data_IF_460224191294
#
_entry.id   IF_460224191294
#
_cell.length_a   1.000
_cell.length_b   1.000
_cell.length_c   1.000
_cell.angle_alpha   90.00
_cell.angle_beta   90.00
_cell.angle_gamma   90.00
#
_symmetry.space_group_name_H-M   'P 1'
#
loop_
_entity.id
_entity.type
_entity.pdbx_description
1 polymer ?
#
# COMPACT_ATOMS: atom_id res chain seq x y z
N UNK A 1 33.01 43.86 23.38
CA UNK A 1 33.00 44.32 22.13
C UNK A 1 31.54 43.44 21.77
N UNK A 2 30.31 43.48 22.68
CA UNK A 2 28.78 43.38 22.16
C UNK A 2 28.17 43.78 20.62
N UNK A 3 27.88 42.87 19.85
CA UNK A 3 26.78 43.07 19.40
C UNK A 3 25.61 41.90 18.96
N UNK A 4 24.71 41.94 19.63
CA UNK A 4 23.31 41.59 19.81
C UNK A 4 22.56 41.71 17.90
N UNK A 5 22.00 41.04 17.89
CA UNK A 5 20.42 41.12 16.86
C UNK A 5 20.10 40.41 15.95
N UNK A 6 19.48 39.41 16.36
CA UNK A 6 18.43 39.37 15.42
C UNK A 6 17.58 38.06 15.51
N UNK A 7 16.64 37.95 16.35
CA UNK A 7 15.56 37.52 16.29
C UNK A 7 14.70 37.27 15.47
N UNK A 8 14.10 36.39 14.53
CA UNK A 8 13.18 36.46 13.59
C UNK A 8 12.33 35.09 13.87
N UNK A 9 11.16 35.01 14.43
CA UNK A 9 10.46 34.53 14.88
C UNK A 9 9.46 34.08 14.02
N UNK A 10 8.90 32.99 14.37
CA UNK A 10 7.37 32.22 13.31
C UNK A 10 7.18 31.97 11.64
N UNK A 11 7.28 31.32 11.48
CA UNK A 11 6.02 30.37 11.06
C UNK A 11 6.17 28.35 10.98
N UNK A 12 4.26 28.42 11.39
CA UNK A 12 4.51 27.15 11.78
C UNK A 12 4.21 26.31 10.59
N UNK A 13 5.11 25.32 10.10
CA UNK A 13 4.45 23.75 9.65
C UNK A 13 4.96 22.74 10.16
N UNK A 14 4.59 22.25 11.09
CA UNK A 14 4.85 20.64 11.24
C UNK A 14 4.52 19.87 10.37
N UNK A 15 4.50 19.97 9.01
CA UNK A 15 4.75 18.71 8.10
C UNK A 15 5.33 17.35 9.24
N UNK A 16 4.68 16.78 9.71
CA UNK A 16 5.27 15.70 10.20
C UNK A 16 5.54 14.81 8.64
N UNK A 17 6.78 14.67 8.72
CA UNK A 17 6.44 13.00 8.00
C UNK A 17 6.46 11.79 8.69
N UNK A 18 5.01 11.26 7.83
CA UNK A 18 4.24 10.03 8.72
C UNK A 18 5.56 8.93 8.45
N UNK A 19 5.94 8.42 9.76
CA UNK A 19 6.81 6.99 9.49
C UNK A 19 6.90 6.62 8.35
N UNK A 20 7.84 6.00 7.41
CA UNK A 20 7.51 5.01 6.35
C UNK A 20 6.89 4.25 6.96
N UNK A 21 5.75 3.66 5.91
CA UNK A 21 5.15 2.65 6.38
C UNK A 21 5.85 1.24 6.61
N UNK A 22 5.44 0.57 8.13
CA UNK A 22 6.16 -0.13 8.04
C UNK A 22 6.35 -1.68 7.07
N UNK A 23 7.37 -1.89 6.34
CA UNK A 23 7.48 -3.25 5.44
C UNK A 23 6.95 -4.06 6.05
N UNK A 24 5.59 -4.80 6.20
CA UNK A 24 5.90 -6.22 6.67
C UNK A 24 7.12 -6.96 6.21
N UNK A 25 7.39 -8.02 7.19
CA UNK A 25 8.67 -8.47 6.79
C UNK A 25 8.32 -9.99 6.33
N UNK A 26 6.94 -10.15 6.09
CA UNK A 26 6.61 -11.49 5.82
C UNK A 26 6.45 -11.74 4.16
N UNK A 27 7.13 -10.52 3.45
CA UNK A 27 6.81 -11.01 1.94
C UNK A 27 8.43 -12.29 1.84
N UNK A 28 8.09 -13.23 2.14
CA UNK A 28 9.02 -14.54 1.86
C UNK A 28 9.45 -14.57 -0.02
N UNK A 29 10.11 -13.72 0.07
CA UNK A 29 10.43 -14.00 -1.52
C UNK A 29 10.96 -15.26 -1.77
N UNK A 30 10.03 -15.98 -2.50
CA UNK A 30 10.10 -17.28 -3.23
C UNK A 30 11.37 -17.42 -4.08
N UNK A 31 12.15 -17.84 -4.00
CA UNK A 31 13.38 -17.76 -4.78
C UNK A 31 12.95 -18.66 -5.68
N UNK A 32 12.46 -17.94 -7.15
CA UNK A 32 12.71 -18.59 -8.65
C UNK A 32 13.43 -19.40 -8.75
N UNK A 33 13.56 -20.52 -8.01
CA UNK A 33 14.77 -21.75 -9.55
C UNK A 33 14.99 -20.87 -10.96
N UNK A 34 16.20 -20.46 -10.93
CA UNK A 34 16.92 -20.06 -12.14
C UNK A 34 16.34 -21.55 -13.13
N UNK A 35 15.65 -21.14 -14.05
CA UNK A 35 15.76 -22.39 -15.33
C UNK A 35 16.67 -22.15 -15.98
N UNK A 36 17.82 -23.08 -16.28
CA UNK A 36 19.05 -22.76 -17.18
C UNK A 36 18.03 -22.74 -18.01
N UNK A 37 17.71 -21.63 -18.45
CA UNK A 37 17.24 -21.82 -20.24
C UNK A 37 18.34 -22.76 -21.26
N UNK A 38 17.41 -23.84 -21.48
CA UNK A 38 18.72 -24.77 -22.45
C UNK A 38 18.53 -24.43 -24.03
N UNK A 39 18.08 -23.47 -24.17
CA UNK A 39 18.06 -22.63 -25.56
C UNK A 39 18.86 -21.74 -25.91
N UNK A 40 19.68 -20.96 -25.05
CA UNK A 40 20.69 -19.73 -25.01
C UNK A 40 21.93 -19.97 -26.18
N UNK A 41 21.96 -20.68 -25.49
CA UNK A 41 23.41 -21.29 -26.80
C UNK A 41 23.18 -21.78 -27.92
N UNK A 42 21.74 -21.99 -28.57
CA UNK A 42 21.61 -22.70 -30.09
C UNK A 42 21.71 -21.96 -30.99
N UNK A 43 22.87 -21.47 -31.53
CA UNK A 43 23.17 -21.13 -33.01
C UNK A 43 22.18 -21.05 -33.59
N UNK A 44 21.45 -19.95 -34.33
CA UNK A 44 20.78 -19.43 -35.05
C UNK A 44 20.96 -20.75 -36.26
N UNK A 45 20.22 -21.29 -36.98
CA UNK A 45 20.99 -22.38 -38.34
C UNK A 45 20.30 -21.28 -39.78
N UNK A 46 20.01 -20.21 -39.83
CA UNK A 46 19.57 -19.29 -40.16
C UNK A 46 19.98 -17.75 -40.02
N UNK A 47 20.26 -16.88 -40.56
CA UNK A 47 20.99 -15.58 -39.99
C UNK A 47 19.09 -15.16 -40.43
N UNK A 48 18.61 -14.50 -39.26
CA UNK A 48 17.73 -13.62 -39.19
C UNK A 48 18.19 -12.31 -39.08
N UNK A 49 19.74 -11.66 -39.09
CA UNK A 49 20.04 -10.58 -39.28
C UNK A 49 19.93 -9.08 -40.05
N UNK A 50 19.15 -8.69 -39.68
CA UNK A 50 18.71 -7.51 -41.20
C UNK A 50 20.51 -7.58 -41.99
N UNK A 51 20.23 -7.71 -43.52
CA UNK A 51 21.51 -8.00 -44.11
C UNK A 51 22.44 -5.98 -43.87
N UNK A 52 23.64 -7.08 -43.25
CA UNK A 52 24.86 -5.71 -42.65
C UNK A 52 24.91 -4.38 -43.80
N UNK A 53 25.39 -3.41 -43.23
CA UNK A 53 24.85 -2.34 -44.45
C UNK A 53 25.93 -2.25 -44.92
N UNK A 54 26.30 -2.11 -46.22
CA UNK A 54 27.19 -2.18 -47.19
C UNK A 54 26.83 -0.78 -48.30
N UNK A 55 27.69 -0.20 -48.33
CA UNK A 55 27.93 1.87 -48.84
C UNK A 55 28.08 1.14 -50.09
N UNK A 56 28.38 0.16 -50.21
CA UNK A 56 28.62 0.30 -52.01
C UNK A 56 27.38 -0.37 -52.64
N UNK A 57 26.76 -1.16 -52.12
CA UNK A 57 24.91 -2.01 -52.74
C UNK A 57 24.47 -0.56 -53.33
N UNK A 58 24.90 0.39 -51.66
CA UNK A 58 23.49 1.64 -51.87
C UNK A 58 24.32 2.15 -53.18
N UNK A 59 25.52 2.83 -53.20
CA UNK A 59 26.39 3.51 -54.23
C UNK A 59 25.89 2.63 -55.76
N UNK A 60 25.15 1.87 -55.99
CA UNK A 60 25.31 1.11 -57.18
C UNK A 60 23.61 1.38 -57.28
N UNK A 61 23.20 1.46 -56.49
CA UNK A 61 21.89 1.80 -56.70
C UNK A 61 21.14 3.29 -57.00
N UNK A 62 22.11 4.08 -56.30
CA UNK A 62 21.75 5.49 -56.09
C UNK A 62 21.27 6.23 -57.52
N UNK A 63 21.84 6.06 -58.68
CA UNK A 63 21.61 6.53 -60.06
C UNK A 63 20.15 5.59 -60.57
N UNK A 64 20.05 4.76 -59.94
CA UNK A 64 18.68 3.89 -60.32
C UNK A 64 17.41 4.80 -59.56
N UNK A 65 18.02 4.60 -58.02
CA UNK A 65 16.84 5.62 -57.40
C UNK A 65 16.18 7.10 -57.87
N UNK A 66 17.89 7.63 -57.49
CA UNK A 66 17.32 9.08 -58.51
C UNK A 66 16.41 8.74 -59.55
N UNK A 67 16.99 8.57 -60.85
CA UNK A 67 15.96 8.61 -62.13
C UNK A 67 14.60 7.78 -61.36
N UNK A 68 14.04 6.82 -60.72
CA UNK A 68 12.67 6.64 -59.88
C UNK A 68 12.41 7.79 -59.74
N UNK A 69 13.02 8.24 -58.52
CA UNK A 69 12.67 9.68 -57.73
C UNK A 69 11.88 10.96 -58.68
N UNK A 70 13.01 11.09 -59.51
CA UNK A 70 12.49 12.07 -60.76
C UNK A 70 11.75 11.58 -61.57
N UNK A 71 11.39 10.31 -61.87
CA UNK A 71 10.08 10.45 -62.82
C UNK A 71 8.49 10.15 -61.42
N UNK A 72 9.03 9.77 -60.82
CA UNK A 72 7.73 10.03 -59.66
C UNK A 72 7.38 11.35 -59.68
N UNK A 73 8.31 12.36 -59.26
CA UNK A 73 8.24 13.54 -58.82
C UNK A 73 7.40 14.21 -60.35
N UNK A 74 8.46 13.54 -61.61
CA UNK A 74 7.64 14.38 -62.74
C UNK A 74 5.78 14.04 -62.90
N UNK A 75 5.67 12.25 -62.32
CA UNK A 75 4.31 11.66 -62.42
C UNK A 75 3.13 13.02 -61.58
N UNK A 76 3.68 13.12 -60.41
CA UNK A 76 3.08 13.59 -59.57
C UNK A 76 3.07 14.81 -59.89
N UNK A 77 3.95 15.92 -60.48
CA UNK A 77 3.88 16.84 -60.79
C UNK A 77 2.59 16.98 -61.92
N UNK A 78 2.90 16.27 -63.05
CA UNK A 78 1.47 16.14 -64.50
C UNK A 78 0.50 15.77 -63.57
N UNK A 79 0.06 15.25 -62.81
CA UNK A 79 -1.44 15.06 -61.84
C UNK A 79 -1.42 16.08 -61.22
N UNK A 80 -0.66 16.89 -60.98
CA UNK A 80 -1.68 18.22 -59.81
C UNK A 80 -1.29 19.18 -60.75
N UNK A 81 -0.77 19.16 -62.20
CA UNK A 81 -1.15 19.75 -63.46
C UNK A 81 -2.72 19.94 -63.95
N UNK A 82 -2.75 18.44 -64.27
CA UNK A 82 -4.13 17.74 -64.64
C UNK A 82 -5.55 17.71 -63.95
N UNK A 83 -5.13 18.09 -62.54
CA UNK A 83 -6.36 18.46 -61.77
C UNK A 83 -6.65 20.13 -61.70
N UNK A 84 -5.31 20.88 -61.88
CA UNK A 84 -5.50 22.05 -61.94
C UNK A 84 -6.41 22.77 -62.76
N UNK A 85 -5.96 21.79 -63.94
CA UNK A 85 -6.65 21.99 -65.30
C UNK A 85 -8.17 21.85 -65.33
N UNK A 86 -8.16 20.54 -65.06
CA UNK A 86 -10.19 20.22 -64.69
C UNK A 86 -10.80 21.01 -63.56
N UNK A 87 -10.34 21.63 -62.55
CA UNK A 87 -10.66 22.57 -61.38
C UNK A 87 -11.09 23.51 -62.49
N UNK A 88 -9.95 24.57 -63.15
CA UNK A 88 -10.29 25.46 -64.16
C UNK A 88 -11.04 25.14 -65.12
N UNK A 89 -11.27 24.17 -65.61
CA UNK A 89 -12.17 23.56 -66.57
C UNK A 89 -13.76 23.55 -65.98
N UNK A 90 -14.00 23.61 -64.78
CA UNK A 90 -15.35 23.88 -63.97
C UNK A 90 -15.68 22.32 -63.69
N UNK A 91 -14.55 21.49 -64.19
CA UNK A 91 -14.88 20.03 -63.66
C UNK A 91 -14.43 19.30 -62.55
N UNK A 92 -15.26 18.41 -62.05
CA UNK A 92 -14.71 17.66 -61.30
C UNK A 92 -13.78 16.51 -60.97
N UNK A 93 -13.27 16.51 -60.13
CA UNK A 93 -11.68 15.06 -59.98
C UNK A 93 -12.56 14.07 -59.11
N UNK A 94 -12.83 13.06 -59.97
CA UNK A 94 -13.19 11.64 -59.57
C UNK A 94 -12.43 10.76 -58.88
N UNK A 95 -12.12 10.55 -57.80
CA UNK A 95 -11.14 9.69 -57.14
C UNK A 95 -11.31 8.18 -57.17
N UNK A 96 -12.88 8.13 -58.01
CA UNK A 96 -13.06 6.80 -58.38
C UNK A 96 -12.90 6.50 -59.30
N UNK A 97 -11.60 5.17 -59.30
CA UNK A 97 -11.23 4.22 -60.18
C UNK A 97 -12.26 3.75 -61.45
N UNK A 98 -12.41 4.79 -62.38
CA UNK A 98 -13.19 4.43 -63.73
C UNK A 98 -12.99 4.05 -64.66
N UNK A 99 -11.62 3.20 -64.34
CA UNK A 99 -11.01 2.38 -65.95
C UNK A 99 -10.38 1.18 -65.18
N UNK A 100 -9.30 0.32 -66.14
CA UNK A 100 -8.77 -1.03 -65.57
C UNK A 100 -7.76 -0.34 -64.48
N UNK A 101 -7.80 -1.19 -63.26
CA UNK A 101 -6.80 -1.35 -62.20
C UNK A 101 -5.45 -0.96 -62.79
N UNK A 102 -4.64 -0.51 -61.88
CA UNK A 102 -3.32 -0.02 -62.42
C UNK A 102 -2.59 -1.63 -62.30
N UNK A 103 -2.05 -2.03 -63.12
CA UNK A 103 -1.16 -3.21 -63.16
C UNK A 103 -0.79 -3.68 -62.02
N UNK A 104 -1.24 -4.79 -61.32
CA UNK A 104 -1.82 -5.15 -60.18
C UNK A 104 -0.21 -4.96 -59.39
N UNK A 105 0.56 -4.43 -58.44
CA UNK A 105 1.24 -4.37 -57.67
C UNK A 105 0.94 -5.71 -56.60
N UNK A 106 1.51 -7.25 -57.03
CA UNK A 106 1.10 -8.13 -56.13
C UNK A 106 1.37 -8.16 -55.20
N UNK A 107 3.18 -7.40 -54.71
CA UNK A 107 3.46 -7.61 -53.43
C UNK A 107 2.93 -6.62 -52.62
N UNK A 108 2.05 -5.36 -52.80
CA UNK A 108 1.64 -4.33 -52.09
C UNK A 108 -0.20 -5.33 -51.45
N UNK A 109 -0.43 -6.07 -51.75
CA UNK A 109 -1.97 -6.73 -51.09
C UNK A 109 -0.90 -8.02 -50.88
N UNK A 110 -0.32 -9.00 -51.08
CA UNK A 110 0.53 -9.57 -50.58
C UNK A 110 0.95 -9.48 -49.05
N UNK A 111 1.51 -8.43 -49.07
CA UNK A 111 2.19 -7.48 -47.99
C UNK A 111 0.92 -6.85 -46.89
N UNK A 112 0.12 -6.90 -47.20
CA UNK A 112 -1.52 -6.22 -46.47
C UNK A 112 -1.79 -7.46 -46.08
N UNK A 113 -2.00 -8.45 -46.99
CA UNK A 113 -2.55 -9.97 -46.38
C UNK A 113 -1.87 -10.67 -45.34
N UNK A 114 -0.12 -10.82 -45.25
CA UNK A 114 0.31 -11.17 -44.85
C UNK A 114 0.63 -10.09 -42.99
N UNK A 115 0.27 -8.87 -43.62
CA UNK A 115 -0.18 -8.05 -42.28
C UNK A 115 -1.12 -8.55 -41.51
N UNK A 116 -2.50 -8.64 -41.91
CA UNK A 116 -4.00 -8.95 -41.51
C UNK A 116 -3.93 -10.75 -40.90
N UNK A 117 -2.97 -10.99 -41.41
CA UNK A 117 -2.52 -12.75 -40.84
C UNK A 117 -1.54 -12.72 -39.57
N UNK A 118 -0.49 -11.51 -39.46
CA UNK A 118 0.53 -11.75 -38.61
C UNK A 118 -0.63 -10.79 -37.23
N UNK A 119 -1.68 -9.50 -37.28
CA UNK A 119 -2.41 -9.33 -36.58
C UNK A 119 -3.28 -10.42 -36.05
N UNK A 120 -4.03 -10.93 -36.37
CA UNK A 120 -4.79 -12.07 -36.45
C UNK A 120 -4.09 -13.34 -35.49
N UNK A 121 -3.41 -13.67 -35.49
CA UNK A 121 -1.98 -14.07 -34.78
C UNK A 121 -1.93 -13.53 -33.69
N UNK A 122 -1.35 -12.45 -33.47
CA UNK A 122 -1.05 -11.49 -32.06
C UNK A 122 -2.40 -11.30 -31.50
N UNK A 123 -3.62 -10.90 -31.93
CA UNK A 123 -4.70 -10.88 -31.29
C UNK A 123 -4.92 -12.64 -30.57
N UNK A 124 -4.65 -13.62 -31.29
CA UNK A 124 -5.31 -14.92 -31.06
C UNK A 124 -4.52 -15.21 -29.22
N UNK A 125 -2.90 -14.62 -29.67
CA UNK A 125 -1.89 -14.93 -28.49
C UNK A 125 -2.62 -13.70 -27.13
N UNK A 126 -2.52 -12.81 -27.60
CA UNK A 126 -3.58 -12.08 -26.48
C UNK A 126 -4.15 -12.02 -25.60
N UNK A 127 -5.45 -12.61 -26.96
CA UNK A 127 -6.68 -13.13 -25.86
C UNK A 127 -6.04 -14.23 -24.97
N UNK A 128 -5.62 -15.27 -25.26
CA UNK A 128 -4.96 -16.59 -25.10
C UNK A 128 -4.35 -16.21 -23.54
N UNK A 129 -3.58 -15.22 -23.66
CA UNK A 129 -3.11 -14.16 -22.15
C UNK A 129 -4.04 -13.89 -21.44
N UNK A 130 -4.84 -12.73 -22.12
CA UNK A 130 -5.93 -12.61 -20.75
C UNK A 130 -7.12 -13.82 -20.46
N UNK A 131 -7.47 -14.48 -21.03
CA UNK A 131 -8.43 -15.61 -20.49
C UNK A 131 -7.01 -16.46 -19.62
N UNK A 132 -5.99 -16.86 -19.60
CA UNK A 132 -4.89 -17.58 -18.99
C UNK A 132 -4.28 -16.59 -17.61
N UNK A 133 -4.56 -15.81 -17.55
CA UNK A 133 -3.92 -14.92 -16.46
C UNK A 133 -5.03 -14.64 -15.83
N UNK A 134 -4.50 -15.67 -14.22
CA UNK A 134 -5.32 -15.42 -13.02
C UNK A 134 -5.47 -13.97 -12.64
N UNK A 135 -6.77 -13.66 -11.75
CA UNK A 135 -6.78 -12.18 -11.05
C UNK A 135 -5.48 -12.32 -10.71
N UNK A 136 -5.07 -10.49 -10.47
CA UNK A 136 -3.86 -10.10 -9.14
C UNK A 136 -4.55 -10.26 -7.76
N UNK A 137 -6.00 -9.87 -7.79
CA UNK A 137 -6.84 -9.67 -6.91
C UNK A 137 -7.05 -11.41 -6.08
N UNK A 138 -7.26 -11.10 -4.91
CA UNK A 138 -7.77 -12.69 -4.00
C UNK A 138 -9.12 -12.89 -4.71
N UNK A 139 -9.41 -14.18 -4.77
CA UNK A 139 -11.00 -14.12 -5.50
C UNK A 139 -11.42 -14.01 -4.33
N UNK A 140 -13.32 -13.59 -4.45
CA UNK A 140 -14.59 -12.87 -3.66
C UNK A 140 -14.52 -14.36 -2.32
N UNK A 141 -14.76 -15.48 -3.57
CA UNK A 141 -14.53 -16.67 -2.80
C UNK A 141 -13.85 -16.82 -1.21
N UNK A 142 -12.21 -16.30 -1.81
CA UNK A 142 -11.71 -17.22 -0.54
C UNK A 142 -11.57 -15.98 0.54
N UNK A 143 -11.88 -14.57 0.02
CA UNK A 143 -12.24 -13.42 1.02
C UNK A 143 -13.80 -13.68 1.73
N UNK A 144 -14.66 -14.27 1.61
CA UNK A 144 -15.80 -14.18 2.20
C UNK A 144 -15.32 -15.71 2.99
N UNK A 145 -14.37 -16.61 3.20
CA UNK A 145 -13.79 -17.21 3.73
C UNK A 145 -13.12 -16.98 5.14
N UNK A 146 -12.20 -15.94 4.71
CA UNK A 146 -11.20 -15.34 5.52
C UNK A 146 -12.45 -14.22 6.71
N UNK A 147 -13.52 -13.77 5.72
CA UNK A 147 -14.08 -13.00 6.30
C UNK A 147 -15.46 -13.60 7.55
N UNK A 148 -15.71 -15.00 7.15
CA UNK A 148 -16.50 -15.99 8.19
C UNK A 148 -15.56 -16.30 9.54
N UNK A 149 -14.07 -16.14 8.99
CA UNK A 149 -13.34 -16.72 10.15
C UNK A 149 -13.41 -15.64 11.21
N UNK A 150 -12.74 -14.21 10.61
CA UNK A 150 -12.63 -12.99 11.47
C UNK A 150 -13.86 -12.78 12.21
N UNK A 151 -15.10 -12.58 11.71
CA UNK A 151 -16.72 -12.67 12.40
C UNK A 151 -16.52 -13.70 13.51
N UNK A 152 -16.43 -15.05 13.16
CA UNK A 152 -16.22 -15.83 14.72
C UNK A 152 -15.29 -15.56 16.03
N UNK A 153 -14.44 -14.94 14.99
CA UNK A 153 -12.66 -14.43 15.91
C UNK A 153 -13.34 -12.95 16.69
N UNK A 154 -14.21 -12.66 16.14
CA UNK A 154 -14.74 -10.87 16.88
C UNK A 154 -15.70 -11.21 17.58
N UNK A 155 -16.60 -12.12 17.40
CA UNK A 155 -17.65 -12.53 18.46
C UNK A 155 -16.93 -13.35 19.68
N UNK A 156 -15.94 -14.15 19.26
CA UNK A 156 -15.06 -14.90 20.33
C UNK A 156 -14.93 -14.08 21.07
N UNK A 157 -14.24 -13.05 20.55
CA UNK A 157 -13.39 -11.84 21.58
C UNK A 157 -14.18 -10.91 22.38
N UNK A 158 -15.47 -10.17 21.85
CA UNK A 158 -15.95 -9.95 22.37
C UNK A 158 -16.58 -10.49 23.57
N UNK A 159 -17.24 -11.63 23.33
CA UNK A 159 -17.49 -12.68 24.76
C UNK A 159 -16.60 -12.32 25.83
N UNK A 160 -15.34 -12.68 25.32
CA UNK A 160 -14.16 -12.59 26.77
C UNK A 160 -14.29 -11.27 27.12
N UNK A 161 -14.07 -11.02 28.81
CA UNK A 161 -13.84 -10.21 29.74
C UNK A 161 -13.02 -9.51 28.66
N UNK A 162 -13.16 -8.38 28.44
CA UNK A 162 -12.02 -7.10 28.05
C UNK A 162 -11.38 -6.72 29.47
N UNK A 163 -10.00 -7.30 29.31
CA UNK A 163 -8.98 -7.48 30.30
C UNK A 163 -8.13 -6.45 29.82
N UNK A 164 -8.06 -5.23 29.99
CA UNK A 164 -7.09 -4.08 29.53
C UNK A 164 -5.53 -4.14 30.36
N UNK A 165 -5.62 -4.83 31.29
CA UNK A 165 -4.24 -5.40 32.12
C UNK A 165 -4.69 -6.31 32.42
N UNK A 166 -3.41 -7.38 32.47
CA UNK A 166 -3.56 -8.40 33.26
C UNK A 166 -3.64 -8.14 34.51
N UNK A 167 -4.81 -9.05 35.22
CA UNK A 167 -5.17 -8.99 37.19
C UNK A 167 -3.36 -9.54 37.33
N UNK A 168 -2.51 -8.34 37.95
CA UNK A 168 -1.26 -9.17 38.31
C UNK A 168 -2.38 -9.85 39.56
N UNK A 169 -1.68 -10.98 40.05
CA UNK A 169 -1.82 -11.47 41.35
C UNK A 169 -1.59 -10.89 42.49
N UNK A 170 -2.20 -10.53 43.50
CA UNK A 170 -1.99 -9.51 44.83
C UNK A 170 -0.55 -9.35 44.88
N UNK A 171 0.14 -8.65 44.67
CA UNK A 171 1.62 -8.77 45.35
C UNK A 171 1.66 -8.11 46.91
N UNK A 172 1.86 -9.09 47.84
CA UNK A 172 1.64 -8.92 49.25
C UNK A 172 2.98 -8.38 49.63
N UNK A 173 3.42 -6.86 49.32
CA UNK A 173 4.52 -6.71 49.71
C UNK A 173 4.47 -6.44 51.59
N UNK A 174 4.51 -7.59 51.99
CA UNK A 174 4.60 -7.53 53.46
C UNK A 174 6.41 -7.92 53.74
N UNK A 175 6.82 -6.62 54.04
CA UNK A 175 7.91 -5.63 54.83
C UNK A 175 8.53 -7.04 56.17
N UNK A 176 8.75 -7.78 55.94
CA UNK A 176 9.12 -8.57 57.63
C UNK A 176 9.39 -7.34 58.53
N UNK A 177 9.90 -6.29 58.93
CA UNK A 177 9.95 -5.19 59.38
C UNK A 177 8.52 -4.72 60.27
N UNK A 178 7.42 -5.12 59.27
CA UNK A 178 5.83 -4.38 59.81
C UNK A 178 5.54 -5.58 60.47
N UNK A 179 6.14 -6.82 60.41
CA UNK A 179 5.36 -8.09 61.43
C UNK A 179 4.94 -7.35 62.79
N UNK A 180 3.53 -7.84 63.27
CA UNK A 180 3.60 -7.11 64.65
C UNK A 180 4.19 -8.36 65.92
N UNK A 181 4.62 -6.83 66.71
CA UNK A 181 5.35 -7.70 68.03
C UNK A 181 4.64 -9.07 68.75
N UNK A 182 4.81 -10.26 69.48
CA UNK A 182 4.25 -10.98 69.98
C UNK A 182 3.28 -10.37 71.32
N UNK A 183 2.23 -10.71 70.89
CA UNK A 183 1.03 -10.20 72.24
C UNK A 183 0.79 -9.12 71.84
N UNK A 184 0.78 -8.44 70.53
CA UNK A 184 0.44 -6.76 70.01
C UNK A 184 -0.68 -7.24 69.18
N UNK A 185 -2.07 -6.67 68.94
CA UNK A 185 -3.07 -6.60 68.45
C UNK A 185 -3.23 -5.55 67.69
N UNK A 186 -3.41 -5.57 66.17
CA UNK A 186 -3.27 -4.08 65.11
C UNK A 186 -4.66 -4.62 64.48
N UNK A 187 -5.59 -3.13 64.21
CA UNK A 187 -6.53 -3.11 63.90
C UNK A 187 -5.81 -3.12 62.16
N UNK A 188 -7.03 -3.81 61.68
CA UNK A 188 -6.87 -3.97 60.15
C UNK A 188 -8.10 -2.93 59.19
N UNK A 189 -8.27 -2.06 58.47
CA UNK A 189 -8.94 -1.37 58.32
C UNK A 189 -9.26 -1.15 56.33
N UNK A 190 -10.60 -1.59 55.91
CA UNK A 190 -10.73 -1.48 54.45
C UNK A 190 -11.33 -0.38 53.93
N UNK A 191 -10.50 0.10 53.05
CA UNK A 191 -11.05 1.19 52.05
C UNK A 191 -11.29 0.71 50.82
N UNK A 192 -12.83 0.92 50.35
CA UNK A 192 -13.26 0.84 49.14
C UNK A 192 -12.71 1.98 48.29
N UNK A 193 -12.05 1.90 47.10
CA UNK A 193 -11.92 2.74 45.92
C UNK A 193 -12.84 2.93 45.20
N UNK A 194 -13.16 3.98 44.70
CA UNK A 194 -13.97 3.75 43.34
C UNK A 194 -13.38 5.13 42.59
N UNK A 195 -13.34 5.19 41.28
CA UNK A 195 -13.32 6.21 40.50
C UNK A 195 -14.77 7.09 39.88
N UNK A 196 -14.28 8.18 40.07
CA UNK A 196 -15.58 9.12 40.18
C UNK A 196 -16.58 8.79 38.48
N UNK A 197 -17.59 8.47 38.41
CA UNK A 197 -18.40 8.24 37.32
C UNK A 197 -17.78 6.64 36.03
N UNK A 198 -17.14 5.93 37.43
CA UNK A 198 -16.75 4.46 36.77
C UNK A 198 -16.92 3.58 37.82
N UNK A 199 -17.00 2.71 37.56
CA UNK A 199 -16.54 1.23 38.62
C UNK A 199 -16.24 0.85 39.90
N UNK A 200 -15.90 0.19 40.69
CA UNK A 200 -15.46 0.08 41.79
C UNK A 200 -14.16 -0.36 41.36
N UNK A 201 -12.85 0.19 41.84
CA UNK A 201 -11.27 -0.17 41.50
C UNK A 201 -10.79 -1.19 42.09
N UNK A 202 -11.55 -1.33 43.60
CA UNK A 202 -11.01 -2.97 44.43
C UNK A 202 -11.50 -1.73 45.87
N UNK A 203 -10.69 -2.70 46.82
CA UNK A 203 -10.13 -2.32 48.26
C UNK A 203 -8.70 -2.38 48.67
N UNK A 204 -8.75 -1.43 49.47
CA UNK A 204 -7.14 -1.09 50.27
C UNK A 204 -7.35 -1.71 51.44
N UNK A 205 -6.85 -2.22 51.98
CA UNK A 205 -6.69 -2.77 53.48
C UNK A 205 -5.12 -2.18 53.83
N UNK A 206 -5.41 -1.53 54.72
CA UNK A 206 -4.32 -0.39 55.71
C UNK A 206 -4.32 -1.54 57.51
N UNK A 207 -3.23 -2.03 58.02
CA UNK A 207 -2.52 -1.97 59.14
C UNK A 207 -2.54 -1.08 59.76
N UNK A 208 -3.00 -0.96 60.89
CA UNK A 208 -2.37 0.50 61.78
C UNK A 208 -1.45 0.12 62.75
N UNK A 209 -0.92 0.93 63.32
CA UNK A 209 0.31 0.46 63.77
C UNK A 209 -0.29 1.06 65.51
N UNK A 210 -0.98 0.65 66.07
CA UNK A 210 -1.36 1.12 67.48
C UNK A 210 -0.46 1.37 68.15
N UNK A 211 0.63 0.42 68.49
CA UNK A 211 2.22 0.11 69.62
C UNK A 211 3.03 1.16 69.30
N UNK A 212 3.05 1.93 67.88
CA UNK A 212 3.60 2.69 67.44
C UNK A 212 3.54 4.37 67.92
N UNK A 213 1.84 4.61 67.23
CA UNK A 213 1.51 5.80 67.04
C UNK A 213 -0.20 6.27 67.46
N UNK A 214 -0.69 5.50 68.81
CA UNK A 214 -1.63 5.17 68.91
C UNK A 214 -2.53 6.26 69.14
N UNK A 215 -2.38 7.39 69.38
CA UNK A 215 -2.71 8.75 69.25
C UNK A 215 -3.57 9.13 67.88
N UNK A 216 -2.53 8.74 66.85
CA UNK A 216 -2.94 9.22 64.90
C UNK A 216 -4.00 7.89 64.56
N UNK A 217 -3.24 6.59 65.17
CA UNK A 217 -4.49 5.95 65.10
C UNK A 217 -5.71 5.82 64.88
N UNK A 218 -5.83 6.33 66.41
CA UNK A 218 -7.11 6.53 67.14
C UNK A 218 -8.08 7.77 66.53
N UNK A 219 -7.16 8.82 65.72
CA UNK A 219 -7.90 10.25 65.32
C UNK A 219 -8.28 9.22 63.56
N UNK A 220 -7.41 8.49 62.94
CA UNK A 220 -7.51 7.58 61.96
C UNK A 220 -8.48 6.66 62.21
N UNK A 221 -9.43 6.06 62.97
CA UNK A 221 -10.26 5.40 63.25
C UNK A 221 -11.62 6.01 63.05
N UNK A 222 -11.36 7.67 63.97
CA UNK A 222 -12.51 8.49 64.15
C UNK A 222 -12.75 9.00 63.11
N UNK A 223 -11.83 9.34 62.24
CA UNK A 223 -12.31 9.72 60.70
C UNK A 223 -13.16 9.01 59.69
N UNK A 224 -12.46 7.74 59.90
CA UNK A 224 -12.92 6.40 59.08
C UNK A 224 -14.60 5.97 59.11
N UNK A 225 -15.03 6.32 60.48
CA UNK A 225 -16.10 5.86 61.29
C UNK A 225 -16.95 7.33 60.88
N UNK A 226 -16.47 8.27 60.74
CA UNK A 226 -16.64 9.74 60.51
C UNK A 226 -17.72 10.29 61.74
N UNK A 227 -18.25 11.47 61.59
CA UNK A 227 -19.00 12.31 63.12
C UNK A 227 -20.42 12.18 62.47
N UNK A 228 -20.67 11.97 60.58
CA UNK A 228 -22.17 11.57 60.60
C UNK A 228 -22.46 13.18 60.13
N UNK A 229 -21.97 14.49 60.50
CA UNK A 229 -22.04 16.16 60.14
C UNK A 229 -20.75 16.33 58.68
N UNK A 230 -20.30 15.31 57.93
CA UNK A 230 -19.61 15.15 56.95
C UNK A 230 -17.79 15.47 57.30
N UNK A 231 -17.55 15.54 58.23
CA UNK A 231 -16.16 15.22 58.31
C UNK A 231 -15.87 13.99 58.84
N UNK A 232 -15.15 13.35 57.97
CA UNK A 232 -14.76 11.59 57.36
C UNK A 232 -14.21 11.80 56.01
N UNK A 233 -13.53 10.55 55.99
CA UNK A 233 -12.86 10.21 54.36
C UNK A 233 -13.97 9.28 53.65
N UNK A 234 -15.25 8.98 54.21
CA UNK A 234 -16.65 8.84 53.29
C UNK A 234 -16.15 9.65 52.22
N UNK A 235 -16.35 9.45 51.08
CA UNK A 235 -16.78 9.68 49.88
C UNK A 235 -15.43 11.28 49.60
N UNK A 236 -14.59 10.97 50.14
CA UNK A 236 -13.46 12.08 50.08
C UNK A 236 -12.61 11.56 48.67
N UNK A 237 -11.58 12.43 48.28
CA UNK A 237 -10.59 11.64 47.02
C UNK A 237 -9.63 12.02 47.11
N UNK A 238 -8.50 10.85 46.85
CA UNK A 238 -7.43 11.30 46.53
C UNK A 238 -6.55 12.05 45.55
N UNK A 239 -6.25 13.42 46.48
CA UNK A 239 -6.14 14.81 45.34
C UNK A 239 -4.26 14.62 44.61
N UNK A 240 -3.46 13.46 45.01
CA UNK A 240 -2.76 13.54 45.03
C UNK A 240 -2.00 12.15 44.91
#
# INVERSE_FOLDING_TARGET
>A
MTRTGALKEQDSVNKYPSPPPEIDKSIVRKKTKKRENKFVNVKAKVDSSPPLYDPSRLVRGLPGWSKHFHNLYLENVRLVCDIANAYLSGGKVDSRWSGAMPAHNPQYYESRRNMCKLIHRQNKLIHKRITNTGPRVVPAASLEVDWQRNKREMALRAHNKFVLFPLCSHEVVEDPAFIAPPGVSRPRVHITLRIRGAASLGSLSAELFTDVCPAACRLFLELLDGDGLGHGYVRTAFFR
#
